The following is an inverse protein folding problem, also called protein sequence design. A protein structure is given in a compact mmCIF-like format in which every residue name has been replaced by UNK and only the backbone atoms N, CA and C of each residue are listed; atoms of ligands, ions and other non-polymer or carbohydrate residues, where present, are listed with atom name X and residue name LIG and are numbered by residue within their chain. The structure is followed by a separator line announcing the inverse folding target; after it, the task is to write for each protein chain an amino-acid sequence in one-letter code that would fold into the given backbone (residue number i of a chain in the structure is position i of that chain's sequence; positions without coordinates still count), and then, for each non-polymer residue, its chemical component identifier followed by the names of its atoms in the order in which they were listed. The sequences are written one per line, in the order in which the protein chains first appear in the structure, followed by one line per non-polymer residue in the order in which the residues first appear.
data_IF_363078407747
#
_entry.id   IF_363078407747
#
_cell.length_a   1.000
_cell.length_b   1.000
_cell.length_c   1.000
_cell.angle_alpha   90.00
_cell.angle_beta   90.00
_cell.angle_gamma   90.00
#
_symmetry.space_group_name_H-M   'P 1'
#
loop_
_entity.id
_entity.type
_entity.pdbx_description
1 polymer ?
#
# COMPACT_ATOMS: atom_id res chain seq x y z
N UNK A 1 11.14 3.64 -1.66
CA UNK A 1 10.17 3.04 -2.14
C UNK A 1 8.55 3.71 -2.32
N UNK A 2 8.13 4.05 -0.74
CA UNK A 2 7.09 4.53 -0.60
C UNK A 2 7.07 5.75 0.05
N UNK A 3 8.42 6.64 -0.22
CA UNK A 3 8.60 7.79 0.05
C UNK A 3 8.83 8.24 1.19
N UNK A 4 8.35 7.68 2.49
CA UNK A 4 8.65 8.25 3.69
C UNK A 4 9.77 8.61 4.00
N UNK A 5 9.55 9.13 5.19
CA UNK A 5 10.98 10.23 5.46
C UNK A 5 10.61 9.92 7.15
N UNK A 6 12.21 9.64 7.34
CA UNK A 6 12.23 9.17 8.65
C UNK A 6 12.52 10.72 9.53
N UNK A 7 11.69 10.59 10.57
CA UNK A 7 11.39 11.58 12.01
C UNK A 7 12.47 11.39 12.91
N UNK A 8 12.27 9.58 13.24
CA UNK A 8 13.17 9.69 14.16
C UNK A 8 14.22 7.85 14.33
N UNK A 9 15.12 8.38 14.74
CA UNK A 9 15.36 6.65 14.65
C UNK A 9 16.61 6.70 16.06
N UNK A 10 16.68 5.89 17.11
CA UNK A 10 17.43 5.73 18.36
C UNK A 10 18.81 5.33 17.43
N UNK A 11 20.03 5.96 17.70
CA UNK A 11 21.24 6.13 17.21
C UNK A 11 21.94 4.33 17.32
N UNK A 12 21.22 3.48 18.48
CA UNK A 12 21.63 1.95 18.55
C UNK A 12 21.00 1.33 17.24
N UNK A 13 19.46 1.47 17.15
CA UNK A 13 18.88 0.68 15.64
C UNK A 13 17.74 0.15 16.65
N UNK A 14 17.09 0.72 17.68
CA UNK A 14 16.10 0.40 19.00
C UNK A 14 14.71 0.37 17.74
N UNK A 15 14.88 1.79 17.20
CA UNK A 15 13.34 1.88 16.64
C UNK A 15 14.09 2.79 15.67
N UNK A 16 12.10 3.46 14.61
CA UNK A 16 12.31 4.22 13.67
C UNK A 16 11.26 4.68 13.76
N UNK A 17 10.41 5.89 13.48
CA UNK A 17 9.70 6.29 12.99
C UNK A 17 9.44 7.39 11.76
N UNK A 18 8.69 6.62 11.23
CA UNK A 18 8.56 7.47 9.70
C UNK A 18 7.17 7.60 9.12
N UNK A 19 7.20 9.41 8.36
CA UNK A 19 6.03 9.77 8.39
C UNK A 19 6.00 9.35 6.44
N UNK A 20 4.39 9.60 6.16
CA UNK A 20 4.29 9.56 4.70
C UNK A 20 4.60 11.34 4.52
N UNK A 21 4.22 10.92 2.73
CA UNK A 21 4.44 12.79 2.18
C UNK A 21 2.60 12.97 2.29
N UNK A 22 3.10 14.20 2.98
CA UNK A 22 1.89 15.38 2.76
C UNK A 22 1.12 15.26 4.46
N UNK A 23 1.37 13.78 5.15
CA UNK A 23 0.69 13.28 6.42
C UNK A 23 1.33 14.45 7.23
N UNK A 24 0.08 14.67 8.04
CA UNK A 24 -0.25 15.75 9.15
C UNK A 24 0.38 15.11 10.40
N UNK A 25 0.58 14.07 10.46
CA UNK A 25 0.93 13.39 12.29
C UNK A 25 2.35 12.86 12.00
N UNK A 26 2.57 13.05 12.87
CA UNK A 26 4.32 13.17 13.66
C UNK A 26 4.80 12.01 13.31
N UNK A 27 4.08 10.51 13.28
CA UNK A 27 4.29 9.81 12.11
C UNK A 27 3.57 9.06 11.89
N UNK A 28 3.62 8.12 10.62
CA UNK A 28 2.46 7.35 10.38
C UNK A 28 2.82 5.40 10.17
N UNK A 29 3.93 5.20 10.77
CA UNK A 29 4.77 3.52 11.04
C UNK A 29 5.45 3.87 11.92
N UNK A 30 5.69 2.80 12.44
CA UNK A 30 7.20 2.85 13.36
C UNK A 30 7.64 1.22 12.95
N UNK A 31 8.52 1.16 13.48
CA UNK A 31 9.71 -0.20 13.28
C UNK A 31 10.61 -0.26 14.60
N UNK A 32 10.69 -1.73 15.45
CA UNK A 32 11.38 -1.76 16.24
C UNK A 32 12.18 -2.80 16.10
N UNK A 33 13.06 -2.76 16.45
CA UNK A 33 13.84 -4.44 16.47
C UNK A 33 13.54 -5.09 17.37
N UNK A 34 13.69 -6.30 17.10
CA UNK A 34 13.42 -7.35 18.16
C UNK A 34 14.81 -8.26 18.42
N UNK A 35 15.21 -8.02 17.70
CA UNK A 35 16.48 -9.29 17.19
C UNK A 35 16.55 -10.53 16.57
N UNK A 36 17.52 -11.10 16.80
CA UNK A 36 17.59 -12.06 15.98
C UNK A 36 16.52 -13.58 16.88
N UNK A 37 16.15 -12.81 17.50
CA UNK A 37 15.25 -14.13 17.84
C UNK A 37 13.52 -13.91 17.33
N UNK A 38 13.60 -12.63 16.43
CA UNK A 38 12.20 -12.32 15.75
C UNK A 38 12.07 -13.72 14.80
N UNK A 39 10.55 -14.56 15.25
CA UNK A 39 9.87 -15.50 14.07
C UNK A 39 8.94 -14.49 12.82
N UNK A 40 8.91 -14.89 11.90
CA UNK A 40 8.33 -14.77 10.81
C UNK A 40 6.93 -14.61 11.22
N UNK A 41 6.25 -13.54 10.82
CA UNK A 41 4.75 -13.03 10.38
C UNK A 41 3.82 -14.37 10.03
N UNK A 42 2.79 -14.90 10.93
CA UNK A 42 1.83 -15.65 10.78
C UNK A 42 0.52 -15.49 10.58
N UNK A 43 0.63 -13.87 10.77
CA UNK A 43 -1.03 -12.99 10.82
C UNK A 43 -1.20 -13.04 9.18
N UNK A 44 -2.43 -13.26 9.09
CA UNK A 44 -3.64 -13.53 7.98
C UNK A 44 -3.66 -14.70 7.45
N UNK A 45 -2.59 -15.76 7.71
CA UNK A 45 -2.54 -17.35 7.28
C UNK A 45 -2.84 -18.36 8.19
N UNK A 46 -2.43 -18.44 9.50
CA UNK A 46 -3.15 -19.39 10.60
C UNK A 46 -3.38 -19.09 11.75
N UNK A 47 -2.81 -17.57 11.81
CA UNK A 47 -3.06 -17.12 13.33
C UNK A 47 -4.09 -15.76 12.79
N UNK A 48 -4.92 -15.34 14.09
CA UNK A 48 -5.45 -13.84 14.60
C UNK A 48 -4.63 -12.87 14.64
N UNK A 49 -4.65 -11.76 13.58
CA UNK A 49 -4.06 -10.52 13.69
C UNK A 49 -3.81 -9.67 12.15
N UNK A 50 -3.07 -8.55 12.35
CA UNK A 50 -4.01 -7.86 10.91
C UNK A 50 -3.16 -8.41 10.00
N UNK A 51 -3.75 -8.71 9.15
CA UNK A 51 -3.55 -8.57 7.78
C UNK A 51 -2.36 -8.11 7.02
N UNK A 52 -2.88 -6.75 6.65
CA UNK A 52 -2.50 -5.80 5.37
C UNK A 52 -2.43 -4.40 6.27
N UNK A 53 -1.73 -3.69 5.82
CA UNK A 53 -2.22 -2.35 5.84
C UNK A 53 -2.12 -1.81 4.60
N UNK A 54 -3.33 -0.86 4.47
CA UNK A 54 -3.48 -0.18 3.09
C UNK A 54 -2.75 1.13 2.79
N UNK A 55 -2.21 1.39 2.20
CA UNK A 55 -1.32 2.85 1.81
C UNK A 55 -2.28 3.70 0.31
N UNK A 56 -2.91 4.61 0.54
CA UNK A 56 -3.71 5.15 -0.52
C UNK A 56 -2.40 6.31 -0.98
N UNK A 57 -2.43 6.21 -2.81
CA UNK A 57 -1.84 7.02 -3.77
C UNK A 57 -2.92 7.96 -4.33
N UNK A 58 -2.43 9.29 -4.68
CA UNK A 58 -2.76 10.53 -5.20
C UNK A 58 -4.32 9.79 -6.59
N UNK A 59 -3.05 9.02 -7.43
CA UNK A 59 -3.53 9.10 -8.59
C UNK A 59 -3.50 7.63 -9.27
N UNK A 60 -3.29 7.28 -10.41
CA UNK A 60 -3.12 6.12 -11.47
C UNK A 60 -1.69 6.13 -12.01
N UNK A 61 -1.07 7.37 -12.18
CA UNK A 61 0.14 7.63 -12.63
C UNK A 61 0.94 6.98 -11.33
N UNK A 62 0.83 7.52 -10.13
CA UNK A 62 1.48 7.04 -9.40
C UNK A 62 1.34 5.72 -8.37
N UNK A 63 0.38 5.21 -8.47
CA UNK A 63 -0.16 3.46 -8.39
C UNK A 63 0.83 2.92 -9.86
N UNK A 64 0.88 3.62 -10.85
CA UNK A 64 2.00 2.35 -11.69
C UNK A 64 3.47 2.59 -11.41
N UNK A 65 3.55 4.07 -10.99
CA UNK A 65 4.90 4.29 -10.51
C UNK A 65 5.23 3.51 -9.47
N UNK A 66 4.51 3.19 -8.53
CA UNK A 66 4.99 2.07 -6.98
C UNK A 66 4.72 0.79 -7.71
N UNK A 67 3.62 0.34 -8.77
CA UNK A 67 4.01 -0.75 -9.60
C UNK A 67 5.27 -1.17 -10.16
N UNK A 68 6.02 -0.64 -10.56
CA UNK A 68 7.35 -0.51 -11.04
C UNK A 68 8.62 -0.88 -9.92
N UNK A 69 8.28 0.06 -8.81
CA UNK A 69 9.24 0.32 -7.67
C UNK A 69 9.43 -1.38 -6.98
N UNK A 70 7.72 -1.41 -6.32
CA UNK A 70 7.62 -2.73 -6.00
C UNK A 70 8.13 -4.04 -6.72
N UNK A 71 8.17 -4.01 -7.82
CA UNK A 71 8.28 -4.86 -9.02
C UNK A 71 9.99 -5.05 -8.91
N UNK A 72 10.56 -4.09 -9.08
CA UNK A 72 12.19 -3.79 -9.23
C UNK A 72 12.79 -4.00 -8.00
N UNK A 73 12.35 -3.66 -6.75
CA UNK A 73 12.45 -4.48 -5.21
C UNK A 73 12.36 -5.47 -5.17
N UNK A 74 11.49 -6.81 -5.74
CA UNK A 74 11.60 -8.13 -5.69
C UNK A 74 10.30 -8.19 -4.62
N UNK A 75 9.71 -7.10 -3.90
CA UNK A 75 8.58 -6.96 -3.28
C UNK A 75 6.61 -6.89 -3.84
N UNK A 76 6.69 -6.36 -5.01
CA UNK A 76 5.15 -6.68 -5.73
C UNK A 76 4.81 -8.37 -5.52
N UNK A 77 3.80 -8.93 -4.74
CA UNK A 77 3.10 -10.57 -4.75
C UNK A 77 1.89 -10.72 -5.69
N UNK A 78 1.25 -9.47 -5.65
CA UNK A 78 0.02 -9.49 -6.43
C UNK A 78 -0.74 -8.00 -6.82
N UNK A 79 -1.72 -7.93 -7.59
CA UNK A 79 -2.84 -6.81 -8.28
C UNK A 79 -4.00 -7.39 -8.32
N UNK A 80 -4.68 -6.68 -8.08
CA UNK A 80 -6.23 -6.43 -7.88
C UNK A 80 -6.94 -5.03 -8.68
N UNK A 81 -8.20 -5.47 -9.54
CA UNK A 81 -9.21 -4.24 -9.32
C UNK A 81 -10.07 -5.14 -9.11
N UNK A 82 -10.48 -4.27 -7.51
CA UNK A 82 -12.19 -4.34 -6.94
C UNK A 82 -13.02 -3.32 -6.48
N UNK A 83 -13.16 -2.65 -8.27
CA UNK A 83 -14.33 -2.11 -8.67
C UNK A 83 -13.56 -0.97 -7.88
N UNK A 84 -14.06 -0.49 -6.87
CA UNK A 84 -13.81 0.54 -5.79
C UNK A 84 -12.76 1.09 -5.41
N UNK A 85 -11.75 0.18 -5.78
CA UNK A 85 -10.04 1.00 -5.63
C UNK A 85 -8.91 -0.21 -6.01
N UNK A 86 -7.92 0.07 -6.99
CA UNK A 86 -6.95 -0.78 -7.95
C UNK A 86 -5.73 -1.01 -6.59
N UNK A 87 -5.50 -1.70 -6.60
CA UNK A 87 -4.48 -2.05 -5.93
C UNK A 87 -3.43 -3.19 -5.83
N UNK A 88 -2.53 -2.99 -5.24
CA UNK A 88 -0.44 -3.77 -5.16
C UNK A 88 -0.58 -4.69 -4.10
N UNK A 89 0.09 -5.14 -4.43
CA UNK A 89 -0.02 -6.10 -2.91
C UNK A 89 1.68 -6.28 -2.85
N UNK A 90 2.16 -6.27 -1.39
CA UNK A 90 3.26 -6.28 -1.38
C UNK A 90 3.94 -6.90 0.02
N UNK A 91 5.62 -7.23 -0.31
CA UNK A 91 5.62 -7.92 1.34
C UNK A 91 6.82 -6.84 1.29
N UNK A 92 7.21 -6.53 2.61
CA UNK A 92 8.29 -6.17 3.30
C UNK A 92 9.27 -7.19 3.65
N UNK A 93 10.88 -6.83 4.25
CA UNK A 93 11.95 -7.54 4.19
C UNK A 93 11.35 -8.60 5.09
N UNK A 94 10.30 -8.22 6.27
CA UNK A 94 10.11 -9.29 7.12
C UNK A 94 9.11 -10.20 6.98
N UNK A 95 8.37 -10.24 5.54
CA UNK A 95 7.23 -11.34 5.12
C UNK A 95 6.22 -10.32 5.48
N UNK A 96 5.87 -8.96 5.84
CA UNK A 96 4.72 -8.38 6.48
C UNK A 96 4.13 -7.74 5.25
N UNK A 97 2.90 -8.51 4.97
CA UNK A 97 1.97 -7.90 3.59
C UNK A 97 1.46 -6.77 4.05
N UNK A 98 1.79 -5.73 2.95
CA UNK A 98 0.83 -4.33 2.55
C UNK A 98 0.72 -3.98 0.98
N UNK A 99 -0.30 -3.10 1.20
CA UNK A 99 -1.38 -2.79 0.38
C UNK A 99 -0.80 -1.30 -0.89
N UNK A 100 -0.56 -1.22 -1.37
CA UNK A 100 -0.67 0.34 -2.08
C UNK A 100 -1.79 0.19 -2.75
N UNK A 101 -2.91 1.16 -2.76
CA UNK A 101 -4.02 1.82 -3.73
C UNK A 101 -4.39 2.77 -4.41
N UNK A 102 -4.83 2.75 -5.26
CA UNK A 102 -6.14 4.16 -5.57
C UNK A 102 -7.65 3.98 -5.34
N UNK A 103 -7.92 4.72 -4.99
CA UNK A 103 -9.34 4.87 -4.12
C UNK A 103 -10.19 5.50 -5.26
N UNK A 104 -10.88 4.98 -5.94
CA UNK A 104 -11.73 5.40 -7.21
C UNK A 104 -12.84 6.54 -6.46
N UNK A 105 -13.09 7.54 -6.76
CA UNK A 105 -14.08 8.32 -6.24
C UNK A 105 -15.55 8.01 -5.92
N UNK A 106 -15.69 8.10 -4.47
CA UNK A 106 -16.88 7.65 -3.97
C UNK A 106 -18.43 7.54 -5.34
N UNK A 107 -18.26 8.66 -6.01
CA UNK A 107 -19.32 9.17 -6.63
C UNK A 107 -19.42 8.39 -7.85
N UNK A 108 -18.44 7.51 -8.13
CA UNK A 108 -18.24 6.79 -9.28
C UNK A 108 -18.38 4.95 -9.03
N UNK A 109 -18.22 4.82 -7.61
CA UNK A 109 -18.77 3.58 -7.15
C UNK A 109 -19.70 2.63 -7.63
N UNK A 110 -21.34 3.52 -7.60
CA UNK A 110 -22.12 2.50 -8.82
C UNK A 110 -22.36 1.35 -7.35
N UNK A 111 -22.95 0.26 -8.43
CA UNK A 111 -23.08 -0.85 -7.78
C UNK A 111 -22.08 -1.41 -7.01
N UNK A 112 -21.06 -1.35 -7.62
CA UNK A 112 -19.59 -1.94 -7.36
C UNK A 112 -19.21 -1.82 -5.10
N UNK A 113 -19.99 -0.67 -4.99
CA UNK A 113 -19.83 -0.49 -3.89
C UNK A 113 -20.66 -1.50 -2.57
N UNK A 114 -21.18 -2.25 -2.90
CA UNK A 114 -21.58 -3.64 -1.97
C UNK A 114 -21.69 -4.84 -2.95
N UNK A 115 -20.14 -4.62 -3.62
CA UNK A 115 -19.92 -5.97 -4.75
C UNK A 115 -18.29 -6.38 -3.66
N UNK A 116 -17.99 -7.78 -3.76
CA UNK A 116 -16.26 -8.26 -3.37
C UNK A 116 -16.21 -8.57 -4.74
N UNK A 117 -15.59 -7.50 -5.38
CA UNK A 117 -15.05 -7.43 -6.83
C UNK A 117 -13.21 -8.43 -6.58
N UNK A 118 -13.16 -9.18 -7.62
CA UNK A 118 -11.50 -9.58 -7.95
C UNK A 118 -11.04 -9.97 -9.43
N UNK A 119 -10.95 -8.66 -9.86
CA UNK A 119 -10.64 -8.78 -11.15
C UNK A 119 -9.12 -8.81 -11.52
N UNK A 120 -8.76 -8.87 -12.76
CA UNK A 120 -7.09 -8.28 -13.06
C UNK A 120 -7.23 -7.25 -12.87
N UNK A 121 -5.76 -6.39 -12.51
CA UNK A 121 -5.47 -4.97 -13.06
C UNK A 121 -5.34 -4.13 -13.41
N UNK A 122 -5.78 -3.99 -14.80
CA UNK A 122 -5.88 -2.78 -16.12
C UNK A 122 -5.27 -1.42 -15.78
N UNK A 123 -4.09 -0.85 -14.80
CA UNK A 123 -3.82 0.28 -14.87
C UNK A 123 -3.92 0.92 -16.52
N UNK A 124 -3.78 0.80 -17.81
CA UNK A 124 -3.66 1.28 -18.50
C UNK A 124 -5.17 2.15 -18.95
N UNK A 125 -6.07 0.55 -18.84
CA UNK A 125 -7.49 0.76 -18.90
C UNK A 125 -8.34 1.95 -17.94
N UNK A 126 -7.86 1.29 -16.82
CA UNK A 126 -8.28 2.36 -15.80
C UNK A 126 -8.16 4.05 -16.27
N UNK A 127 -6.93 4.29 -16.82
CA UNK A 127 -6.37 5.42 -16.55
C UNK A 127 -7.80 6.02 -17.94
N UNK A 128 -7.54 5.67 -18.89
CA UNK A 128 -8.26 5.77 -20.09
C UNK A 128 -9.97 5.99 -19.49
N UNK A 129 -10.69 5.10 -18.78
CA UNK A 129 -12.06 5.01 -17.82
C UNK A 129 -12.09 6.58 -16.97
N UNK A 130 -11.12 6.12 -16.32
CA UNK A 130 -10.74 7.77 -15.47
C UNK A 130 -10.35 8.74 -15.95
N UNK A 131 -10.00 9.23 -17.15
CA UNK A 131 -9.09 10.46 -17.64
C UNK A 131 -9.94 11.83 -17.72
N UNK A 132 -10.92 11.88 -17.42
CA UNK A 132 -12.13 12.95 -16.94
C UNK A 132 -11.91 13.12 -15.42
N UNK A 133 -10.98 12.51 -14.77
CA UNK A 133 -10.61 12.79 -12.88
C UNK A 133 -9.84 13.73 -12.58
N UNK A 134 -9.73 14.81 -12.22
CA UNK A 134 -8.27 15.91 -11.56
C UNK A 134 -8.09 14.59 -10.51
N UNK A 135 -6.14 14.64 -10.27
CA UNK A 135 -5.90 14.07 -10.20
C UNK A 135 -5.99 14.93 -8.21
N UNK A 136 -6.12 14.00 -7.65
CA UNK A 136 -6.37 13.93 -5.87
C UNK A 136 -4.71 15.09 -5.53
N UNK A 137 -5.45 16.10 -4.95
CA UNK A 137 -4.24 17.29 -4.46
C UNK A 137 -3.82 17.30 -3.19
#
# INVERSE_FOLDING_TARGET
MLEFRLIVEDPGGAFAFMRAPDSPNHHDIAFFTIGSDAGPSEAGRRTVGLYHLAWEVADLDELERMRERLRAAGALVGSSDHGVNKSLYATDPDGLEFEVMWLVPPDRWGDDEHEAIIRPLDIAADKKRFADLPGRV
#
